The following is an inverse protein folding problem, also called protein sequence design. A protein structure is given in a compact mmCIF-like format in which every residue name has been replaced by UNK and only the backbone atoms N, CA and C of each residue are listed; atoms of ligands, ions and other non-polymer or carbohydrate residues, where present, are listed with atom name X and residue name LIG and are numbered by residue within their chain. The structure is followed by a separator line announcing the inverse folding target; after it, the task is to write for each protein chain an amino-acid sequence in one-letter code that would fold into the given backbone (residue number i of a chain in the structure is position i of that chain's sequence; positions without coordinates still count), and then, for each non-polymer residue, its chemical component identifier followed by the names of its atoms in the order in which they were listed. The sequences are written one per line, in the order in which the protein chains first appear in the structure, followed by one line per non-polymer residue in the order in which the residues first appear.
data_IF_482281883015
#
_entry.id   IF_482281883015
#
_cell.length_a   1.000
_cell.length_b   1.000
_cell.length_c   1.000
_cell.angle_alpha   90.00
_cell.angle_beta   90.00
_cell.angle_gamma   90.00
#
_symmetry.space_group_name_H-M   'P 1'
#
loop_
_entity.id
_entity.type
_entity.pdbx_description
1 polymer ?
#
# COMPACT_ATOMS: atom_id res chain seq x y z
N UNK A 1 0.07 -10.07 -7.19
CA UNK A 1 -0.10 -8.88 -6.05
C UNK A 1 1.10 -8.59 -5.17
N UNK A 2 1.50 -9.40 -4.35
CA UNK A 2 2.74 -9.43 -3.07
C UNK A 2 3.44 -8.11 -3.55
N UNK A 3 3.99 -7.85 -4.92
CA UNK A 3 4.97 -6.63 -5.09
C UNK A 3 4.40 -5.29 -5.09
N UNK A 4 2.92 -5.12 -5.52
CA UNK A 4 1.96 -3.30 -5.12
C UNK A 4 1.92 -3.14 -4.07
N UNK A 5 1.36 -4.10 -2.75
CA UNK A 5 1.94 -4.22 -1.66
C UNK A 5 3.15 -4.14 -0.84
N UNK A 6 4.04 -4.63 -1.18
CA UNK A 6 5.46 -4.76 -0.50
C UNK A 6 5.84 -3.27 -1.17
N UNK A 7 5.65 -2.62 -2.58
CA UNK A 7 5.88 -1.31 -2.62
C UNK A 7 5.37 -0.29 -1.80
N UNK A 8 4.61 -0.65 -1.66
CA UNK A 8 3.88 0.34 -0.25
C UNK A 8 4.28 0.24 1.24
N UNK A 9 4.71 -0.88 1.35
CA UNK A 9 4.93 -0.99 2.54
C UNK A 9 6.84 -1.34 2.64
N UNK A 10 7.56 -1.26 1.46
CA UNK A 10 9.02 -0.87 1.26
C UNK A 10 9.50 0.02 1.92
N UNK A 11 8.45 1.46 1.28
CA UNK A 11 8.65 2.97 1.82
C UNK A 11 8.92 2.88 3.41
N UNK A 12 7.94 2.26 4.10
CA UNK A 12 8.04 2.70 5.75
C UNK A 12 9.57 1.60 6.40
N UNK A 13 9.64 0.82 5.89
CA UNK A 13 11.43 0.14 6.45
C UNK A 13 12.45 0.84 5.97
N UNK A 14 12.24 2.53 5.31
CA UNK A 14 13.96 2.94 4.79
C UNK A 14 14.21 4.00 5.67
N UNK A 15 13.18 4.58 6.82
CA UNK A 15 13.79 5.42 7.19
C UNK A 15 14.36 4.96 8.96
N UNK A 16 14.39 4.02 9.26
CA UNK A 16 15.12 3.04 10.20
C UNK A 16 16.51 2.43 10.19
N UNK A 17 17.71 3.23 9.22
CA UNK A 17 19.02 2.75 9.48
C UNK A 17 20.09 3.56 8.58
N UNK A 18 20.54 4.62 9.19
CA UNK A 18 21.78 5.86 8.94
C UNK A 18 22.24 6.17 9.78
N UNK A 19 22.99 5.49 11.41
CA UNK A 19 24.21 6.13 12.04
C UNK A 19 25.35 5.71 11.32
N UNK A 20 26.41 6.54 11.25
CA UNK A 20 27.82 6.41 11.17
C UNK A 20 28.38 5.82 9.83
N UNK A 21 29.39 5.71 9.06
CA UNK A 21 30.50 6.65 9.98
C UNK A 21 31.17 7.58 8.49
N UNK A 22 31.81 8.68 8.83
CA UNK A 22 32.30 9.65 7.82
C UNK A 22 33.71 9.21 7.80
N UNK A 23 34.56 8.83 6.45
CA UNK A 23 36.26 8.95 6.38
C UNK A 23 36.28 9.55 4.80
N UNK A 24 37.42 10.90 5.00
CA UNK A 24 38.08 11.84 4.05
C UNK A 24 38.64 11.18 2.75
N UNK A 25 38.65 11.41 2.29
CA UNK A 25 40.10 12.17 1.47
C UNK A 25 40.07 12.66 0.12
N UNK A 26 40.40 13.79 -0.51
CA UNK A 26 40.95 14.78 -1.44
C UNK A 26 40.24 14.13 -2.70
N UNK A 27 39.92 15.25 -4.03
CA UNK A 27 40.84 16.75 -3.58
C UNK A 27 39.89 17.77 -4.81
N UNK A 28 40.91 18.77 -4.74
CA UNK A 28 40.54 20.12 -4.88
C UNK A 28 39.87 20.14 -6.79
N UNK A 29 38.46 21.01 -6.53
CA UNK A 29 38.80 22.25 -7.37
C UNK A 29 37.22 23.36 -6.90
N UNK A 30 37.61 24.44 -6.75
CA UNK A 30 36.60 25.33 -6.26
C UNK A 30 35.88 25.99 -7.43
N UNK A 31 34.45 25.60 -7.51
CA UNK A 31 33.29 26.47 -8.05
C UNK A 31 32.92 27.49 -6.44
N UNK A 32 32.61 28.21 -7.00
CA UNK A 32 32.43 29.33 -6.14
C UNK A 32 30.64 29.25 -4.92
N UNK A 33 31.57 29.38 -3.53
CA UNK A 33 30.21 28.52 -2.80
C UNK A 33 28.81 29.00 -2.76
N UNK A 34 28.51 30.17 -3.23
CA UNK A 34 27.16 31.27 -3.31
C UNK A 34 26.32 29.98 -4.12
N UNK A 35 26.87 29.50 -5.46
CA UNK A 35 26.07 28.68 -6.72
C UNK A 35 25.35 27.79 -6.08
N UNK A 36 26.36 26.87 -5.92
CA UNK A 36 26.28 25.47 -4.98
C UNK A 36 25.32 25.29 -3.56
N UNK A 37 25.16 26.12 -2.98
CA UNK A 37 24.57 26.55 -2.22
C UNK A 37 22.91 26.13 -2.15
N UNK A 38 22.99 27.04 -3.33
CA UNK A 38 22.05 27.43 -4.00
C UNK A 38 20.65 26.34 -4.82
N UNK A 39 21.60 25.70 -5.64
CA UNK A 39 20.98 24.24 -5.72
C UNK A 39 21.27 23.62 -5.03
N UNK A 40 21.85 23.08 -4.28
CA UNK A 40 21.52 22.14 -3.02
C UNK A 40 20.14 22.58 -2.18
N UNK A 41 20.14 23.81 -2.00
CA UNK A 41 19.25 24.28 -0.97
C UNK A 41 17.57 23.56 -1.99
N UNK A 42 17.80 24.27 -3.13
CA UNK A 42 16.22 23.96 -3.95
C UNK A 42 16.26 22.58 -4.01
N UNK A 43 17.06 21.70 -4.50
CA UNK A 43 17.14 20.12 -4.21
C UNK A 43 16.60 19.57 -2.73
N UNK A 44 16.75 19.93 -1.83
CA UNK A 44 16.79 19.64 -0.59
C UNK A 44 15.18 20.13 -0.09
N UNK A 45 14.53 21.26 -0.31
CA UNK A 45 13.50 21.61 -0.76
C UNK A 45 12.69 20.85 -0.87
N UNK A 46 12.82 20.77 -2.33
CA UNK A 46 12.38 20.15 -3.68
C UNK A 46 11.61 18.39 -2.57
N UNK A 47 12.96 17.84 -2.42
CA UNK A 47 13.04 16.70 -1.59
C UNK A 47 12.07 16.71 -0.43
N UNK A 48 11.72 17.62 -0.05
CA UNK A 48 10.82 17.59 1.52
C UNK A 48 10.01 18.31 0.97
N UNK A 49 9.65 18.85 0.41
CA UNK A 49 7.89 18.37 -0.49
C UNK A 49 7.57 17.41 -1.48
N UNK A 50 8.55 16.56 -1.68
CA UNK A 50 7.77 15.30 -2.24
C UNK A 50 8.06 14.27 -1.27
N UNK A 51 9.01 14.50 -0.09
CA UNK A 51 8.44 13.37 0.67
C UNK A 51 7.32 13.78 1.80
N UNK A 52 7.00 14.89 1.68
CA UNK A 52 6.02 15.45 2.47
C UNK A 52 4.43 15.10 1.42
N UNK A 53 4.57 15.02 0.61
CA UNK A 53 3.38 14.85 -0.24
C UNK A 53 2.93 13.50 -0.47
N UNK A 54 4.18 12.04 -0.13
CA UNK A 54 3.84 11.10 -0.53
C UNK A 54 3.32 10.33 0.34
N UNK A 55 3.44 10.44 1.55
CA UNK A 55 2.49 9.56 2.31
C UNK A 55 1.85 9.80 3.94
N UNK A 56 1.56 11.08 3.60
CA UNK A 56 0.46 11.76 5.03
C UNK A 56 -1.19 11.02 4.80
N UNK A 57 -1.42 11.01 3.31
CA UNK A 57 -2.83 10.76 3.14
C UNK A 57 -2.91 9.09 3.50
N UNK A 58 -1.97 7.92 2.62
CA UNK A 58 -2.60 6.44 2.67
C UNK A 58 -2.21 6.51 4.40
N UNK A 59 -1.15 6.75 5.12
CA UNK A 59 -1.27 6.83 6.75
C UNK A 59 -2.46 6.74 7.24
N UNK A 60 -2.96 8.00 6.45
CA UNK A 60 -4.15 8.20 7.61
C UNK A 60 -5.01 7.67 7.35
N UNK A 61 -5.26 6.72 6.18
CA UNK A 61 -6.27 6.00 5.82
C UNK A 61 -6.02 4.59 6.39
N UNK A 62 -5.31 4.38 6.39
CA UNK A 62 -4.67 3.22 6.62
C UNK A 62 -4.95 2.91 8.54
N UNK A 63 -4.30 3.82 9.62
CA UNK A 63 -4.65 4.45 10.60
C UNK A 63 -5.86 4.02 10.98
N UNK A 64 -7.15 4.79 10.07
CA UNK A 64 -8.57 4.70 10.50
C UNK A 64 -9.03 3.57 10.13
N UNK A 65 -8.45 2.46 8.99
CA UNK A 65 -8.97 1.42 8.95
C UNK A 65 -8.44 0.25 10.16
N UNK A 66 -7.50 0.62 10.63
CA UNK A 66 -7.14 -0.41 11.75
C UNK A 66 -7.53 0.00 13.08
N UNK A 67 -8.24 1.08 13.35
CA UNK A 67 -8.88 1.54 14.51
C UNK A 67 -10.38 1.38 14.09
N UNK A 68 -10.95 1.13 13.27
CA UNK A 68 -12.52 0.71 13.17
C UNK A 68 -12.83 -0.50 13.05
N UNK A 69 -11.81 -1.19 12.80
CA UNK A 69 -11.21 -2.73 12.86
C UNK A 69 -11.02 -3.50 14.21
N UNK A 70 -10.41 -2.68 15.21
CA UNK A 70 -9.96 -2.93 16.34
C UNK A 70 -8.47 -3.73 16.35
N UNK A 71 -7.68 -3.35 15.38
CA UNK A 71 -6.49 -3.82 14.86
C UNK A 71 -5.31 -3.63 14.98
N UNK A 72 -4.41 -4.04 15.83
CA UNK A 72 -3.01 -3.00 15.66
C UNK A 72 -1.91 -3.42 14.50
N UNK A 73 -1.61 -2.64 14.51
CA UNK A 73 -0.11 -2.65 12.94
C UNK A 73 0.34 -4.06 13.33
N UNK A 74 1.06 -4.54 14.52
CA UNK A 74 1.47 -5.50 15.10
C UNK A 74 0.74 -6.75 14.75
N UNK A 75 -0.42 -7.01 14.91
CA UNK A 75 -1.64 -7.97 14.81
C UNK A 75 -2.04 -8.05 13.47
N UNK A 76 -1.62 -6.98 12.71
CA UNK A 76 -1.83 -7.10 11.00
C UNK A 76 -0.67 -7.57 10.51
N UNK A 77 0.43 -7.42 11.02
CA UNK A 77 1.50 -7.75 10.77
C UNK A 77 1.88 -9.63 10.69
N UNK A 78 1.04 -9.64 11.97
CA UNK A 78 1.23 -11.67 12.43
C UNK A 78 0.49 -12.82 11.37
N UNK A 79 -0.98 -11.60 11.46
CA UNK A 79 -1.92 -12.07 10.37
C UNK A 79 -1.53 -12.53 8.85
N UNK A 80 -0.66 -11.17 8.43
CA UNK A 80 -0.24 -11.93 7.05
C UNK A 80 0.94 -12.46 7.04
N UNK A 81 2.00 -12.61 7.91
CA UNK A 81 2.77 -13.77 8.17
C UNK A 81 2.39 -15.57 8.69
N UNK A 82 0.81 -15.17 8.63
CA UNK A 82 -0.05 -16.54 9.01
C UNK A 82 -0.42 -16.91 7.57
N UNK A 83 -1.06 -16.05 6.96
CA UNK A 83 -1.35 -16.16 5.43
C UNK A 83 -0.48 -16.78 4.50
N UNK A 84 0.94 -15.86 4.69
CA UNK A 84 1.96 -16.40 3.98
C UNK A 84 2.39 -17.73 4.24
N UNK A 85 2.60 -18.19 5.17
CA UNK A 85 2.77 -19.58 5.96
C UNK A 85 1.58 -20.60 5.67
N UNK A 86 0.67 -20.03 4.83
CA UNK A 86 -0.61 -20.45 4.08
C UNK A 86 -1.59 -21.18 5.37
N UNK A 87 -2.42 -19.82 6.22
CA UNK A 87 -3.42 -20.39 6.93
C UNK A 87 -4.55 -20.34 6.55
N UNK A 88 -5.19 -21.36 6.21
CA UNK A 88 -6.64 -21.18 6.12
C UNK A 88 -7.52 -20.78 6.37
N UNK A 89 -7.60 -20.22 7.38
CA UNK A 89 -8.52 -19.33 8.66
C UNK A 89 -8.12 -18.12 8.32
N UNK A 90 -8.88 -17.10 8.01
CA UNK A 90 -8.35 -16.00 8.21
C UNK A 90 -9.09 -15.31 9.04
N UNK A 91 -8.07 -14.08 10.08
CA UNK A 91 -9.18 -13.59 10.99
C UNK A 91 -10.09 -12.58 10.61
N UNK A 92 -11.32 -12.47 11.09
CA UNK A 92 -12.25 -11.63 10.17
C UNK A 92 -11.73 -10.18 10.29
N UNK A 93 -11.31 -9.61 11.37
CA UNK A 93 -11.06 -8.50 11.58
C UNK A 93 -10.13 -7.85 10.39
N UNK A 94 -9.08 -8.55 9.81
CA UNK A 94 -8.35 -8.26 8.76
C UNK A 94 -9.17 -8.67 7.51
N UNK A 95 -10.10 -9.06 7.39
CA UNK A 95 -11.01 -9.08 6.24
C UNK A 95 -11.29 -7.94 5.85
N UNK A 96 -12.14 -7.66 6.68
CA UNK A 96 -13.00 -6.26 6.99
C UNK A 96 -12.06 -4.77 7.00
N UNK A 97 -10.64 -5.28 7.66
CA UNK A 97 -9.66 -4.08 7.39
C UNK A 97 -8.99 -4.13 5.69
N UNK A 98 -9.23 -5.07 5.04
CA UNK A 98 -9.30 -5.13 3.22
C UNK A 98 -9.99 -4.62 2.73
N UNK A 99 -11.36 -4.44 3.08
CA UNK A 99 -12.61 -3.70 2.60
C UNK A 99 -12.50 -2.34 2.81
N UNK A 100 -12.10 -1.92 3.92
CA UNK A 100 -11.84 -0.59 4.26
C UNK A 100 -10.79 -0.16 3.19
N UNK A 101 -9.27 -0.76 2.93
CA UNK A 101 -9.01 0.12 2.57
C UNK A 101 -9.54 -0.04 1.04
N UNK A 102 -9.82 -0.80 0.47
CA UNK A 102 -10.54 -0.61 -1.05
C UNK A 102 -11.68 0.27 -1.49
N UNK A 103 -12.08 0.74 -0.42
CA UNK A 103 -13.04 1.43 -0.09
C UNK A 103 -12.52 3.12 -0.14
N UNK A 104 -11.27 3.37 1.07
CA UNK A 104 -10.19 4.26 1.26
C UNK A 104 -9.48 5.14 -0.08
N UNK A 105 -9.18 3.90 -0.97
CA UNK A 105 -8.70 4.24 -2.01
C UNK A 105 -9.21 4.31 -3.42
N UNK A 106 -10.70 4.09 -3.17
CA UNK A 106 -11.68 4.55 -4.07
C UNK A 106 -11.49 3.93 -4.98
N UNK A 107 -11.59 2.20 -4.82
CA UNK A 107 -11.72 1.03 -5.55
C UNK A 107 -12.48 0.45 -5.59
N UNK A 108 -14.09 0.98 -4.96
CA UNK A 108 -15.29 0.66 -4.84
C UNK A 108 -16.19 1.57 -5.23
N UNK A 109 -17.12 1.46 -6.37
CA UNK A 109 -18.01 2.27 -6.40
C UNK A 109 -18.99 2.73 -5.29
N UNK A 110 -19.96 3.31 -5.58
CA UNK A 110 -21.26 4.18 -4.41
C UNK A 110 -22.06 2.77 -3.74
N UNK A 111 -22.00 1.52 -3.98
CA UNK A 111 -22.63 0.38 -3.94
C UNK A 111 -21.61 -0.44 -3.23
N UNK A 112 -20.51 0.06 -2.76
CA UNK A 112 -19.45 -1.06 -2.56
C UNK A 112 -19.18 -2.13 -2.79
N UNK A 113 -19.08 -2.05 -4.32
CA UNK A 113 -18.50 -2.85 -5.40
C UNK A 113 -17.33 -2.27 -6.08
N UNK A 114 -16.27 -3.32 -6.30
CA UNK A 114 -15.27 -3.15 -7.21
C UNK A 114 -15.87 -2.45 -8.44
N UNK A 115 -15.07 -1.12 -8.76
CA UNK A 115 -14.80 -0.49 -10.05
C UNK A 115 -14.19 -1.44 -10.69
N UNK A 116 -14.06 -2.19 -11.68
CA UNK A 116 -13.16 -2.55 -12.30
C UNK A 116 -12.52 -1.89 -13.69
N UNK A 117 -12.98 -0.47 -13.45
CA UNK A 117 -12.52 0.33 -14.48
C UNK A 117 -11.59 0.59 -13.76
N UNK A 118 -11.36 0.97 -12.57
CA UNK A 118 -10.15 1.64 -11.77
C UNK A 118 -8.68 0.33 -11.23
N UNK A 119 -9.15 -0.91 -11.65
CA UNK A 119 -7.93 -1.45 -11.74
C UNK A 119 -7.27 -2.06 -12.87
N UNK A 120 -8.35 -2.16 -14.13
CA UNK A 120 -7.79 -2.35 -15.17
C UNK A 120 -7.11 -1.20 -15.65
N UNK A 121 -7.35 0.12 -15.28
CA UNK A 121 -6.61 1.28 -15.64
C UNK A 121 -5.14 1.03 -14.79
N UNK A 122 -5.25 0.93 -13.29
CA UNK A 122 -3.78 0.80 -12.85
C UNK A 122 -3.10 -0.49 -13.31
N UNK A 123 -3.65 -1.52 -13.66
CA UNK A 123 -3.18 -3.22 -13.56
C UNK A 123 -2.87 -3.61 -14.85
N UNK A 124 -2.84 -3.10 -16.26
CA UNK A 124 -3.04 -4.05 -17.45
C UNK A 124 -3.46 -5.68 -17.70
N UNK A 125 -4.68 -5.87 -16.59
CA UNK A 125 -5.03 -7.17 -15.99
C UNK A 125 -5.14 -8.13 -17.75
N UNK A 126 -5.23 -8.78 -17.75
CA UNK A 126 -5.39 -10.06 -18.76
C UNK A 126 -6.72 -10.38 -18.45
N UNK A 127 -7.62 -10.92 -19.66
CA UNK A 127 -9.68 -11.83 -18.78
C UNK A 127 -9.28 -12.88 -17.41
N UNK A 128 -8.13 -13.46 -17.82
CA UNK A 128 -7.85 -14.87 -17.02
C UNK A 128 -7.47 -13.75 -15.24
N UNK A 129 -7.35 -12.99 -15.44
CA UNK A 129 -6.81 -12.28 -14.01
C UNK A 129 -8.31 -11.59 -13.72
N UNK A 130 -9.00 -11.23 -14.44
CA UNK A 130 -10.24 -10.41 -14.42
C UNK A 130 -11.69 -11.59 -13.55
N UNK A 131 -11.55 -12.54 -14.12
CA UNK A 131 -12.53 -13.71 -14.18
C UNK A 131 -12.67 -13.92 -12.71
N UNK A 132 -11.63 -14.24 -11.56
CA UNK A 132 -11.56 -14.07 -9.66
C UNK A 132 -12.11 -13.39 -9.68
N UNK A 133 -12.00 -12.50 -10.16
CA UNK A 133 -12.90 -10.94 -9.61
C UNK A 133 -14.25 -10.62 -9.89
N UNK A 134 -14.42 -11.06 -10.82
CA UNK A 134 -16.03 -11.06 -11.61
C UNK A 134 -16.57 -11.96 -10.69
N UNK A 135 -16.34 -13.43 -10.21
CA UNK A 135 -16.85 -14.73 -9.62
C UNK A 135 -17.26 -13.79 -8.20
N UNK A 136 -15.88 -12.82 -7.72
CA UNK A 136 -16.18 -12.60 -6.01
C UNK A 136 -17.07 -11.27 -5.94
N UNK A 137 -17.40 -10.89 -6.99
CA UNK A 137 -18.09 -9.52 -7.25
C UNK A 137 -19.41 -10.39 -7.36
N UNK A 138 -20.02 -11.55 -8.26
CA UNK A 138 -21.18 -12.06 -8.54
C UNK A 138 -21.56 -12.64 -6.89
N UNK A 139 -20.26 -13.45 -6.58
CA UNK A 139 -20.74 -14.08 -5.44
C UNK A 139 -21.38 -13.50 -3.92
N UNK A 140 -20.60 -12.29 -4.01
CA UNK A 140 -20.69 -11.50 -3.19
C UNK A 140 -22.30 -10.27 -3.34
N UNK A 141 -23.04 -10.30 -4.44
CA UNK A 141 -23.26 -9.10 -5.00
C UNK A 141 -24.83 -9.19 -4.05
N UNK A 142 -24.99 -8.16 -3.66
CA UNK A 142 -25.86 -8.19 -2.92
C UNK A 142 -26.09 -8.49 -1.06
N UNK A 143 -24.87 -9.22 -0.94
CA UNK A 143 -24.49 -9.85 0.55
C UNK A 143 -24.00 -8.30 1.79
N UNK A 144 -24.64 -8.60 2.56
CA UNK A 144 -24.32 -7.48 3.81
C UNK A 144 -22.89 -7.59 3.89
N UNK A 145 -21.98 -9.45 4.18
CA UNK A 145 -21.01 -9.21 4.34
C UNK A 145 -19.98 -8.66 3.54
N UNK A 146 -19.74 -7.48 3.35
CA UNK A 146 -18.72 -6.67 2.90
C UNK A 146 -16.76 -7.49 3.37
N UNK A 147 -17.06 -7.84 4.73
CA UNK A 147 -15.86 -8.13 5.07
C UNK A 147 -15.19 -9.54 3.91
N UNK A 148 -15.91 -10.19 3.82
CA UNK A 148 -15.61 -11.44 3.14
C UNK A 148 -15.32 -11.40 1.44
N UNK A 149 -16.45 -10.35 0.95
CA UNK A 149 -16.24 -9.48 0.39
C UNK A 149 -15.10 -9.29 -0.09
N UNK A 150 -14.78 -8.50 0.40
CA UNK A 150 -12.97 -7.35 0.75
C UNK A 150 -11.89 -8.75 0.34
N UNK A 151 -11.78 -9.29 1.33
CA UNK A 151 -11.11 -10.75 1.57
C UNK A 151 -11.39 -11.41 -0.09
N UNK A 152 -12.50 -11.95 -0.36
CA UNK A 152 -12.31 -12.42 -1.76
C UNK A 152 -11.24 -11.76 -2.83
N UNK A 153 -11.64 -10.49 -3.03
CA UNK A 153 -11.30 -9.68 -3.82
C UNK A 153 -9.74 -10.05 -3.99
N UNK A 154 -9.49 -9.31 -2.74
CA UNK A 154 -7.79 -9.52 -2.59
C UNK A 154 -6.89 -10.81 -2.38
N UNK A 155 -7.78 -11.86 -1.83
CA UNK A 155 -6.84 -13.24 -2.51
C UNK A 155 -7.27 -13.51 -4.06
N UNK A 156 -7.99 -12.94 -5.00
CA UNK A 156 -8.18 -13.65 -6.19
C UNK A 156 -7.15 -12.86 -6.91
N UNK A 157 -6.75 -11.48 -6.13
CA UNK A 157 -5.48 -10.34 -6.20
C UNK A 157 -4.34 -11.38 -6.42
N UNK A 158 -4.04 -11.72 -5.23
CA UNK A 158 -3.19 -12.43 -4.60
C UNK A 158 -2.93 -13.87 -5.83
N UNK A 159 -3.81 -14.50 -6.15
CA UNK A 159 -3.50 -15.64 -6.46
C UNK A 159 -3.10 -15.37 -8.51
N UNK A 160 -3.00 -14.10 -8.70
CA UNK A 160 -1.92 -13.37 -10.13
C UNK A 160 -0.59 -14.26 -10.14
N UNK A 161 -0.18 -15.16 -10.25
CA UNK A 161 1.24 -15.66 -10.68
C UNK A 161 1.46 -16.02 -11.98
#
# INVERSE_FOLDING_TARGET
MMKLYSAHFNQIKSVGKAHGNFNTTASTTIPTTTTMYRQCTVLVLALLIFVGKISTEDTSKHTACLEENQMSEDELYNILDEIKAGATEIDRRFKCYTFCMMQSWEHLDENGILDMSTLKHHSNMTESEVEPLEKCTEEYRGSDDKCEYGYCVIAALGNMD
#
